data_IF_024181394688
#
_entry.id   IF_024181394688
#
_cell.length_a   1.000
_cell.length_b   1.000
_cell.length_c   1.000
_cell.angle_alpha   90.00
_cell.angle_beta   90.00
_cell.angle_gamma   90.00
#
_symmetry.space_group_name_H-M   'P 1'
#
loop_
_entity.id
_entity.type
_entity.pdbx_description
1 polymer ?
#
# COMPACT_ATOMS: atom_id res chain seq x y z
N UNK A 1 29.54 -6.59 -0.03
CA UNK A 1 28.48 -6.94 1.33
C UNK A 1 28.61 -8.32 1.64
N UNK A 2 28.66 -9.41 0.73
CA UNK A 2 28.62 -10.66 0.65
C UNK A 2 29.90 -10.71 0.42
N UNK A 3 30.26 -11.54 0.57
CA UNK A 3 32.25 -11.90 -0.16
C UNK A 3 31.64 -13.62 -1.09
N UNK A 4 30.22 -13.67 -1.26
CA UNK A 4 29.36 -15.20 -1.92
C UNK A 4 30.02 -14.61 -3.84
N UNK A 5 30.10 -15.56 -4.35
CA UNK A 5 29.89 -15.79 -5.76
C UNK A 5 28.24 -16.09 -5.97
N UNK A 6 27.75 -15.69 -7.46
CA UNK A 6 26.70 -16.39 -7.83
C UNK A 6 26.44 -17.75 -7.82
N UNK A 7 27.73 -18.57 -7.94
CA UNK A 7 27.86 -20.26 -7.55
C UNK A 7 26.88 -20.56 -6.28
N UNK A 8 28.37 -19.87 -5.26
CA UNK A 8 27.75 -20.11 -3.66
C UNK A 8 26.54 -19.75 -3.71
N UNK A 9 25.64 -18.60 -3.74
CA UNK A 9 24.29 -18.33 -3.50
C UNK A 9 23.70 -19.01 -3.80
N UNK A 10 23.44 -19.69 -5.29
CA UNK A 10 22.81 -20.63 -5.49
C UNK A 10 22.50 -21.72 -5.25
N UNK A 11 23.85 -22.63 -4.73
CA UNK A 11 24.00 -23.68 -3.48
C UNK A 11 22.86 -23.37 -2.50
N UNK A 12 23.51 -22.40 -1.82
CA UNK A 12 22.61 -21.48 -0.59
C UNK A 12 21.70 -21.90 -0.60
N UNK A 13 20.46 -21.88 -2.11
CA UNK A 13 19.36 -21.11 -2.48
C UNK A 13 18.80 -19.68 -1.65
N UNK A 14 20.05 -18.65 -1.71
CA UNK A 14 19.93 -17.22 -1.61
C UNK A 14 20.02 -16.27 -3.04
N UNK A 15 20.35 -16.87 -3.94
CA UNK A 15 20.80 -16.14 -5.38
C UNK A 15 19.19 -15.07 -4.89
N UNK A 16 18.01 -15.42 -5.21
CA UNK A 16 16.49 -14.68 -5.60
C UNK A 16 16.97 -13.65 -4.31
N UNK A 17 16.17 -13.71 -3.19
CA UNK A 17 16.33 -12.89 -1.82
C UNK A 17 17.56 -11.63 -1.98
N UNK A 18 18.93 -12.29 -2.04
CA UNK A 18 20.28 -11.69 -1.80
C UNK A 18 20.16 -10.49 -3.29
N UNK A 19 19.84 -11.51 -4.54
CA UNK A 19 19.31 -10.26 -5.66
C UNK A 19 18.50 -9.31 -5.45
N UNK A 20 17.33 -9.35 -4.76
CA UNK A 20 16.23 -8.48 -4.33
C UNK A 20 16.52 -7.19 -3.53
N UNK A 21 17.53 -8.00 -2.53
CA UNK A 21 17.90 -7.15 -1.64
C UNK A 21 18.88 -5.46 -2.09
N UNK A 22 19.54 -6.65 -3.40
CA UNK A 22 20.50 -5.50 -3.92
C UNK A 22 20.03 -4.50 -4.65
N UNK A 23 18.99 -4.79 -5.19
CA UNK A 23 18.22 -4.23 -6.04
C UNK A 23 17.59 -2.97 -5.27
N UNK A 24 17.60 -2.68 -4.41
CA UNK A 24 16.30 -1.57 -3.61
C UNK A 24 16.72 -0.56 -3.39
N UNK A 25 18.00 -0.17 -3.58
CA UNK A 25 18.29 1.28 -3.75
C UNK A 25 17.99 2.17 -5.44
N UNK A 26 18.06 1.23 -6.30
CA UNK A 26 17.66 1.44 -7.58
C UNK A 26 16.27 1.89 -8.10
N UNK A 27 15.41 0.80 -6.83
CA UNK A 27 14.21 0.54 -7.01
C UNK A 27 13.77 1.35 -6.34
N UNK A 28 14.19 2.14 -5.50
CA UNK A 28 13.49 3.38 -4.59
C UNK A 28 13.61 4.46 -5.35
N UNK A 29 14.67 4.82 -6.19
CA UNK A 29 14.49 5.68 -7.04
C UNK A 29 13.78 6.10 -7.92
N UNK A 30 12.94 4.78 -8.85
CA UNK A 30 12.17 4.87 -9.67
C UNK A 30 10.48 4.66 -8.69
N UNK A 31 10.52 4.15 -7.97
CA UNK A 31 9.21 4.56 -7.12
C UNK A 31 8.94 5.92 -6.61
N UNK A 32 10.47 6.52 -6.44
CA UNK A 32 10.23 8.14 -5.48
C UNK A 32 9.70 8.52 -7.31
N UNK A 33 10.18 8.33 -8.68
CA UNK A 33 10.16 9.03 -10.17
C UNK A 33 8.52 8.72 -10.34
N UNK A 34 8.10 7.84 -10.24
CA UNK A 34 6.78 7.42 -10.34
C UNK A 34 5.75 8.19 -9.90
N UNK A 35 5.58 8.44 -8.10
CA UNK A 35 5.51 9.51 -7.47
C UNK A 35 4.91 10.67 -8.04
N UNK A 36 6.67 11.49 -8.28
CA UNK A 36 6.35 12.58 -8.85
C UNK A 36 5.78 12.89 -10.29
N UNK A 37 5.94 11.34 -11.09
CA UNK A 37 5.14 12.10 -12.11
C UNK A 37 3.87 11.96 -12.29
N UNK A 38 2.97 11.39 -10.98
CA UNK A 38 1.08 11.52 -10.34
C UNK A 38 1.31 12.20 -9.26
N UNK A 39 2.37 13.30 -9.11
CA UNK A 39 1.96 14.00 -7.86
C UNK A 39 1.14 15.04 -7.86
N UNK A 40 0.34 15.06 -8.70
CA UNK A 40 -0.33 16.02 -8.62
C UNK A 40 -1.95 15.51 -8.82
N UNK A 41 -1.81 14.51 -9.34
CA UNK A 41 -3.55 13.78 -9.08
C UNK A 41 -3.35 12.96 -7.86
N UNK A 42 -2.43 12.67 -7.18
CA UNK A 42 -2.30 12.38 -5.96
C UNK A 42 -3.13 12.87 -4.87
N UNK A 43 -2.07 14.14 -4.75
CA UNK A 43 -2.56 15.44 -4.08
C UNK A 43 -4.01 15.79 -4.40
N UNK A 44 -4.72 15.68 -5.77
CA UNK A 44 -5.78 16.35 -6.00
C UNK A 44 -6.98 15.47 -5.59
N UNK A 45 -6.69 13.79 -5.53
CA UNK A 45 -7.16 13.29 -4.86
C UNK A 45 -7.54 12.98 -3.41
N UNK A 46 -6.27 13.29 -2.87
CA UNK A 46 -6.21 13.58 -0.97
C UNK A 46 -6.80 14.86 -0.77
N UNK A 47 -6.78 16.16 -1.73
CA UNK A 47 -7.96 17.25 -1.08
C UNK A 47 -9.03 17.50 -1.55
N UNK A 48 -9.49 16.64 -2.09
CA UNK A 48 -10.97 16.22 -2.93
C UNK A 48 -11.93 15.76 -1.24
N UNK A 49 -10.89 14.90 -1.20
CA UNK A 49 -11.47 13.20 0.20
C UNK A 49 -11.88 14.95 1.44
N UNK A 50 -10.32 15.33 1.36
CA UNK A 50 -9.82 16.07 2.46
C UNK A 50 -11.26 17.30 2.91
N UNK A 51 -11.89 17.98 1.58
CA UNK A 51 -12.35 19.34 1.75
C UNK A 51 -13.84 18.40 1.97
N UNK A 52 -14.41 17.22 1.40
CA UNK A 52 -15.79 16.93 1.12
C UNK A 52 -16.10 16.28 2.49
N UNK A 53 -15.01 16.20 3.52
CA UNK A 53 -15.30 15.46 4.95
C UNK A 53 -14.64 16.14 6.28
N UNK A 54 -15.37 16.08 7.31
CA UNK A 54 -14.27 16.60 8.44
C UNK A 54 -13.56 15.81 9.33
N UNK A 55 -14.12 14.21 9.08
CA UNK A 55 -13.12 13.06 9.26
C UNK A 55 -13.30 11.83 8.53
N UNK A 56 -11.78 11.55 8.80
CA UNK A 56 -12.05 10.51 7.18
C UNK A 56 -10.99 9.12 8.47
N UNK A 57 -11.53 8.34 7.99
CA UNK A 57 -10.89 6.78 8.54
C UNK A 57 -9.85 6.38 7.49
N UNK A 58 -8.76 6.63 7.55
CA UNK A 58 -7.65 5.74 6.65
C UNK A 58 -7.50 4.63 7.16
N UNK A 59 -7.17 3.40 6.50
CA UNK A 59 -7.21 1.98 6.93
C UNK A 59 -6.34 1.68 5.99
N UNK A 60 -4.82 1.15 6.36
CA UNK A 60 -3.78 0.43 5.87
C UNK A 60 -3.86 -0.93 6.10
N UNK A 61 -3.94 -1.52 4.69
CA UNK A 61 -4.34 -2.97 5.17
C UNK A 61 -3.52 -3.57 4.09
N UNK A 62 -3.18 -4.71 4.61
CA UNK A 62 -2.47 -5.86 3.52
C UNK A 62 -2.63 -7.03 4.28
N UNK A 63 -2.48 -8.17 3.56
CA UNK A 63 -2.03 -9.49 3.85
C UNK A 63 -0.78 -9.87 4.16
N UNK A 64 -0.25 -10.81 5.08
CA UNK A 64 0.97 -10.99 5.96
C UNK A 64 1.60 -9.98 5.89
N UNK A 65 3.02 -10.39 5.43
CA UNK A 65 3.61 -8.91 5.42
C UNK A 65 3.28 -7.46 4.88
N UNK A 66 2.74 -7.72 4.13
CA UNK A 66 1.86 -6.47 3.17
C UNK A 66 1.56 -5.43 4.26
N UNK A 67 1.02 -6.47 5.72
CA UNK A 67 0.01 -5.36 6.90
C UNK A 67 1.40 -4.79 7.35
N UNK A 68 2.50 -5.55 7.47
CA UNK A 68 3.49 -4.69 8.60
C UNK A 68 3.86 -2.83 7.51
N UNK A 69 3.41 -2.60 6.52
CA UNK A 69 3.59 -1.24 5.92
C UNK A 69 3.06 -0.55 6.44
N UNK A 70 1.95 -0.87 6.67
CA UNK A 70 0.79 -0.03 7.60
C UNK A 70 0.99 0.11 9.59
N UNK A 71 1.71 -1.05 10.16
CA UNK A 71 1.72 -1.03 11.09
C UNK A 71 3.26 -0.21 11.74
N UNK A 72 4.01 0.00 10.21
CA UNK A 72 5.48 1.01 10.39
C UNK A 72 4.77 2.13 9.99
N UNK A 73 3.90 2.50 9.50
CA UNK A 73 3.63 4.21 8.74
C UNK A 73 2.79 4.72 9.49
N UNK A 74 1.84 3.93 10.55
CA UNK A 74 0.77 5.13 11.41
C UNK A 74 1.29 5.20 12.58
N UNK A 75 2.29 4.86 13.22
CA UNK A 75 2.78 5.69 14.39
C UNK A 75 3.43 6.93 14.04
N UNK A 76 4.23 6.96 12.78
CA UNK A 76 4.70 8.63 12.14
C UNK A 76 3.43 9.22 11.69
N UNK A 77 2.25 8.86 10.99
CA UNK A 77 1.41 9.80 10.31
C UNK A 77 0.37 9.80 11.41
N UNK A 78 0.10 9.06 12.49
CA UNK A 78 -0.13 9.95 13.96
C UNK A 78 -0.08 10.87 14.27
N UNK A 79 1.49 11.30 14.38
CA UNK A 79 2.24 12.28 14.83
C UNK A 79 2.03 13.40 14.36
N UNK A 80 2.44 12.93 12.69
CA UNK A 80 2.17 14.48 11.60
C UNK A 80 0.80 15.04 11.22
N UNK A 81 -0.09 14.68 11.35
CA UNK A 81 -1.50 14.58 11.28
C UNK A 81 -2.66 14.96 12.65
N UNK A 82 -3.10 15.49 12.60
CA UNK A 82 -4.46 16.05 13.21
C UNK A 82 -5.60 14.71 12.53
N UNK A 83 -5.67 13.85 14.17
CA UNK A 83 -6.40 12.98 13.79
C UNK A 83 -8.16 12.84 14.34
N UNK A 84 -8.41 14.26 14.59
CA UNK A 84 -9.50 14.90 14.34
C UNK A 84 -9.74 14.70 12.97
N UNK A 85 -9.52 14.95 11.75
CA UNK A 85 -9.46 14.69 10.54
C UNK A 85 -9.25 13.61 9.68
N UNK A 86 -7.40 12.83 10.03
CA UNK A 86 -7.36 12.29 9.25
C UNK A 86 -6.68 11.19 10.16
N UNK A 87 -7.73 10.52 10.58
CA UNK A 87 -7.75 8.95 11.54
C UNK A 87 -6.58 7.49 11.11
N UNK A 88 -5.37 7.88 11.06
CA UNK A 88 -4.71 6.52 10.23
C UNK A 88 -5.15 5.38 11.43
N UNK A 89 -4.95 4.18 11.05
CA UNK A 89 -4.93 3.10 11.62
C UNK A 89 -4.37 1.81 10.47
N UNK A 90 -3.67 0.66 11.53
CA UNK A 90 -3.05 -0.72 10.33
C UNK A 90 -3.70 -1.45 10.88
N UNK A 91 -4.85 -2.08 9.85
CA UNK A 91 -5.20 -3.10 10.27
C UNK A 91 -5.34 -4.32 9.32
N UNK A 92 -4.73 -5.41 9.58
CA UNK A 92 -4.40 -6.57 8.52
C UNK A 92 -5.89 -7.16 7.83
N UNK A 93 -6.11 -7.82 7.08
CA UNK A 93 -6.96 -8.03 5.96
C UNK A 93 -8.01 -9.33 6.76
N UNK A 94 -6.81 -9.87 7.30
CA UNK A 94 -7.62 -11.20 7.73
C UNK A 94 -8.41 -10.89 9.05
N UNK A 95 -8.12 -9.45 9.48
CA UNK A 95 -8.76 -9.03 10.83
C UNK A 95 -10.26 -8.23 10.47
N UNK A 96 -9.85 -7.73 9.42
CA UNK A 96 -11.40 -7.44 8.87
C UNK A 96 -12.05 -8.60 8.03
N UNK A 97 -11.80 -9.58 7.58
CA UNK A 97 -12.37 -10.35 7.10
C UNK A 97 -12.80 -11.18 8.57
N UNK A 98 -12.47 -11.38 9.15
CA UNK A 98 -13.05 -12.02 10.35
C UNK A 98 -14.09 -11.36 11.09
N UNK A 99 -13.79 -10.10 11.21
CA UNK A 99 -14.93 -9.09 11.53
C UNK A 99 -15.48 -7.69 10.98
N UNK A 100 -15.78 -7.72 10.16
CA UNK A 100 -15.84 -6.40 9.06
C UNK A 100 -16.42 -5.55 9.28
N UNK A 101 -17.95 -5.58 10.43
CA UNK A 101 -18.31 -4.59 11.30
C UNK A 101 -17.71 -3.91 11.96
N UNK A 102 -16.30 -4.35 12.60
CA UNK A 102 -15.92 -3.87 13.69
C UNK A 102 -14.88 -2.72 12.88
N UNK A 103 -14.26 -2.68 12.14
CA UNK A 103 -13.54 -1.90 11.59
C UNK A 103 -14.36 -1.13 10.43
N UNK A 104 -15.32 -1.86 9.59
CA UNK A 104 -15.90 -0.61 8.34
C UNK A 104 -16.95 -0.78 8.83
N UNK A 105 -16.84 1.05 9.11
CA UNK A 105 -18.29 1.76 9.83
C UNK A 105 -19.07 2.60 8.41
N UNK A 106 -20.61 2.00 8.04
CA UNK A 106 -21.05 2.56 6.88
C UNK A 106 -21.10 4.03 6.89
N UNK A 107 -21.40 4.67 7.97
CA UNK A 107 -21.67 6.09 8.15
C UNK A 107 -20.36 6.36 8.09
N UNK A 108 -19.30 6.18 8.22
CA UNK A 108 -17.74 6.61 8.14
C UNK A 108 -17.08 6.88 7.00
N UNK A 109 -16.60 8.23 6.34
CA UNK A 109 -15.91 8.65 5.27
C UNK A 109 -14.11 7.05 5.53
N UNK A 110 -14.53 6.46 4.82
CA UNK A 110 -13.36 5.66 4.58
C UNK A 110 -12.25 5.81 3.53
N UNK A 111 -11.04 5.79 3.68
CA UNK A 111 -9.59 5.59 2.59
C UNK A 111 -9.16 4.49 3.11
N UNK A 112 -9.39 3.50 2.24
CA UNK A 112 -8.68 2.12 2.30
C UNK A 112 -7.63 1.71 1.00
N UNK A 113 -6.79 1.44 2.02
CA UNK A 113 -5.11 2.35 1.66
C UNK A 113 -4.89 0.23 1.60
N UNK A 114 -4.77 -0.49 -0.11
CA UNK A 114 -4.16 -1.73 0.06
C UNK A 114 -3.29 -1.79 -0.04
N UNK A 115 -2.56 -2.45 0.26
CA UNK A 115 -0.58 -3.37 -0.01
C UNK A 115 -1.19 -4.61 -0.15
N UNK A 116 -0.18 -4.49 -1.71
CA UNK A 116 0.24 -5.89 -1.96
C UNK A 116 1.00 -6.10 -3.46
N UNK A 117 1.73 -7.47 -3.00
CA UNK A 117 2.53 -8.01 -4.05
C UNK A 117 2.59 -8.28 -4.89
N UNK A 118 0.98 -9.52 -5.33
CA UNK A 118 0.61 -10.29 -6.41
C UNK A 118 -0.74 -9.62 -6.65
N UNK A 119 -1.50 -8.91 -5.66
CA UNK A 119 -2.78 -8.37 -5.86
C UNK A 119 -3.83 -9.66 -5.82
N UNK A 120 -3.79 -10.91 -5.38
CA UNK A 120 -4.39 -11.85 -5.83
C UNK A 120 -4.79 -12.79 -4.38
N UNK A 121 -4.17 -12.39 -3.37
CA UNK A 121 -4.63 -13.04 -1.98
C UNK A 121 -6.50 -12.82 -1.26
N UNK A 122 -6.85 -13.89 -1.30
CA UNK A 122 -8.40 -13.98 -1.26
C UNK A 122 -8.70 -12.78 -0.13
N UNK A 123 -8.01 -12.92 1.26
CA UNK A 123 -7.90 -11.76 2.13
C UNK A 123 -8.36 -10.37 1.27
N UNK A 124 -7.65 -10.10 0.96
CA UNK A 124 -7.25 -8.50 0.36
C UNK A 124 -8.72 -8.20 -0.45
N UNK A 125 -8.33 -9.02 -1.32
CA UNK A 125 -9.43 -9.12 -2.69
C UNK A 125 -11.13 -9.19 -1.88
N UNK A 126 -10.95 -10.23 -0.80
CA UNK A 126 -12.42 -10.07 0.00
C UNK A 126 -12.67 -8.80 1.07
N UNK A 127 -11.21 -8.28 1.32
CA UNK A 127 -11.36 -6.67 2.18
C UNK A 127 -12.09 -5.55 0.96
N UNK A 128 -11.76 -6.02 -0.14
CA UNK A 128 -11.95 -4.74 -0.67
C UNK A 128 -13.75 -4.81 -1.06
N UNK A 129 -14.09 -6.19 -1.35
CA UNK A 129 -15.22 -6.19 -1.63
C UNK A 129 -16.16 -6.00 -0.15
N UNK A 130 -15.69 -6.10 0.83
CA UNK A 130 -16.60 -5.61 2.11
C UNK A 130 -16.66 -4.14 2.18
N UNK A 131 -15.55 -3.72 2.42
CA UNK A 131 -14.98 -2.50 1.85
C UNK A 131 -16.54 -1.40 1.31
N UNK A 132 -16.55 -2.07 0.00
CA UNK A 132 -17.38 -1.81 -1.10
C UNK A 132 -19.00 -1.91 -0.67
N UNK A 133 -19.20 -3.19 -0.06
CA UNK A 133 -20.73 -3.52 0.42
C UNK A 133 -21.02 -2.67 1.90
N UNK A 134 -19.96 -2.73 2.49
CA UNK A 134 -20.62 -1.69 4.13
C UNK A 134 -20.59 -0.19 4.15
N UNK A 135 -19.35 0.07 3.24
CA UNK A 135 -19.27 1.67 3.45
C UNK A 135 -19.76 2.61 2.64
N UNK A 136 -20.99 3.67 2.59
CA UNK A 136 -21.17 4.44 1.65
C UNK A 136 -20.34 5.19 0.79
N UNK A 137 -19.21 5.73 2.27
CA UNK A 137 -18.31 6.82 1.16
C UNK A 137 -16.87 6.44 1.88
N UNK A 138 -16.68 5.61 0.28
CA UNK A 138 -15.37 4.33 0.24
C UNK A 138 -14.95 5.18 -1.12
N UNK A 139 -13.62 5.49 -0.46
CA UNK A 139 -12.33 5.78 -1.26
C UNK A 139 -11.28 4.83 -1.46
N UNK A 140 -10.26 4.48 -2.22
CA UNK A 140 -9.21 3.61 -2.26
C UNK A 140 -8.39 4.11 -2.77
N UNK A 141 -6.87 3.52 -2.15
CA UNK A 141 -5.75 3.64 -2.63
C UNK A 141 -5.09 2.58 -3.08
N UNK A 142 -4.69 1.40 -4.20
CA UNK A 142 -4.68 0.25 -4.14
C UNK A 142 -2.86 0.46 -4.76
N UNK A 143 -1.85 0.01 -3.58
CA UNK A 143 -0.37 0.28 -4.13
C UNK A 143 0.18 -1.27 -4.40
N UNK A 144 0.20 -1.46 -5.40
CA UNK A 144 0.16 -3.07 -5.78
C UNK A 144 1.28 -3.22 -6.97
N UNK A 145 2.41 -4.37 -6.51
CA UNK A 145 2.99 -4.56 -7.63
C UNK A 145 2.90 -5.67 -8.80
N UNK A 146 1.42 -5.83 -9.41
CA UNK A 146 1.04 -6.57 -10.13
C UNK A 146 -0.01 -5.97 -10.57
N UNK A 147 0.24 -5.87 -12.17
CA UNK A 147 -0.44 -4.86 -13.06
C UNK A 147 -1.82 -5.71 -13.16
N UNK A 148 -1.84 -6.94 -13.08
CA UNK A 148 -2.47 -7.96 -13.42
C UNK A 148 -2.94 -9.22 -12.52
N UNK A 149 -2.86 -8.10 -11.68
CA UNK A 149 -3.36 -8.43 -9.83
C UNK A 149 -4.59 -7.99 -9.99
N UNK A 150 -5.77 -8.92 -8.95
CA UNK A 150 -7.20 -8.90 -8.81
C UNK A 150 -7.46 -7.31 -8.93
N UNK A 151 -6.89 -6.70 -7.48
CA UNK A 151 -6.96 -5.48 -7.09
C UNK A 151 -6.60 -4.57 -8.05
N UNK A 152 -5.46 -4.79 -9.32
CA UNK A 152 -4.94 -3.62 -9.33
C UNK A 152 -6.12 -3.19 -10.59
N UNK A 153 -6.44 -4.70 -11.57
CA UNK A 153 -7.77 -5.04 -12.37
C UNK A 153 -9.15 -4.50 -12.06
N UNK A 154 -9.26 -4.37 -10.99
CA UNK A 154 -10.27 -3.86 -9.72
C UNK A 154 -10.41 -2.55 -10.10
N UNK A 155 -9.08 -1.85 -9.78
CA UNK A 155 -9.22 -0.26 -9.18
C UNK A 155 -9.00 0.06 -10.94
N UNK A 156 -9.01 -0.34 -11.82
CA UNK A 156 -9.12 0.55 -13.26
C UNK A 156 -10.14 0.94 -13.54
N UNK A 157 -10.35 2.06 -13.68
CA UNK A 157 -11.46 2.85 -14.62
C UNK A 157 -12.72 3.43 -13.10
N UNK A 158 -12.32 3.23 -12.02
CA UNK A 158 -12.48 3.27 -10.58
C UNK A 158 -11.97 4.99 -10.07
N UNK A 159 -13.15 5.81 -10.46
CA UNK A 159 -12.93 7.20 -10.42
C UNK A 159 -12.34 7.59 -8.61
N UNK A 160 -13.01 6.60 -7.75
CA UNK A 160 -12.80 6.27 -6.17
C UNK A 160 -11.51 5.56 -5.76
N UNK A 161 -10.81 4.92 -6.57
CA UNK A 161 -9.66 4.16 -6.28
C UNK A 161 -8.82 4.69 -6.95
N UNK A 162 -7.40 5.02 -6.76
CA UNK A 162 -6.25 5.74 -7.47
C UNK A 162 -5.29 4.47 -7.15
N UNK A 163 -5.00 3.50 -8.16
CA UNK A 163 -4.28 2.48 -8.54
C UNK A 163 -2.78 3.33 -8.66
N UNK A 164 -1.54 3.03 -7.91
CA UNK A 164 -0.67 3.12 -7.67
C UNK A 164 0.73 1.67 -8.01
N UNK A 165 0.24 1.60 -8.83
CA UNK A 165 1.49 0.53 -9.44
C UNK A 165 3.13 1.02 -9.10
N UNK A 166 3.75 -0.16 -8.54
CA UNK A 166 5.00 -0.14 -8.20
C UNK A 166 6.09 -0.72 -9.34
N UNK A 167 7.14 -0.24 -9.38
CA UNK A 167 8.17 -0.96 -10.71
C UNK A 167 8.28 -1.63 -10.66
N UNK A 168 8.22 -3.03 -12.17
CA UNK A 168 7.88 -4.27 -12.38
C UNK A 168 8.83 -5.11 -11.61
N UNK A 169 10.11 -4.87 -11.00
CA UNK A 169 11.25 -4.80 -10.17
C UNK A 169 10.73 -5.33 -8.74
N UNK A 170 10.06 -4.80 -8.53
CA UNK A 170 9.37 -5.23 -7.39
C UNK A 170 8.44 -6.37 -6.63
N UNK A 171 8.32 -6.56 -7.69
CA UNK A 171 6.89 -8.23 -7.37
C UNK A 171 8.36 -9.17 -7.09
N UNK A 172 8.89 -8.97 -6.39
CA UNK A 172 9.66 -9.95 -5.75
C UNK A 172 9.10 -11.41 -5.84
N UNK A 173 10.00 -12.58 -6.79
CA UNK A 173 10.32 -13.65 -7.14
C UNK A 173 10.28 -14.52 -5.60
N UNK A 174 11.29 -14.23 -4.81
CA UNK A 174 11.85 -14.69 -3.57
C UNK A 174 10.34 -14.95 -2.55
N UNK A 175 10.59 -15.68 -1.86
CA UNK A 175 9.26 -15.84 -0.50
C UNK A 175 9.50 -14.67 0.12
N UNK A 176 10.30 -14.34 0.52
CA UNK A 176 10.45 -13.00 1.47
C UNK A 176 10.27 -12.15 0.87
N UNK A 177 9.50 -11.11 0.96
CA UNK A 177 9.22 -9.38 0.80
C UNK A 177 10.28 -8.62 1.02
N UNK A 178 10.75 -8.39 -0.15
CA UNK A 178 12.03 -7.43 0.13
C UNK A 178 11.44 -6.04 -0.81
N UNK A 179 11.84 -5.58 -2.22
CA UNK A 179 11.66 -4.76 -2.92
C UNK A 179 10.21 -4.02 -2.71
N UNK A 180 9.39 -5.38 -2.99
CA UNK A 180 7.81 -5.26 -2.87
C UNK A 180 7.21 -4.18 -1.61
N UNK A 181 7.99 -4.76 -0.47
CA UNK A 181 7.73 -4.04 0.87
C UNK A 181 7.58 -2.49 1.12
N UNK A 182 9.98 -2.27 0.81
CA UNK A 182 10.01 -0.83 1.04
C UNK A 182 9.68 0.11 -0.29
N UNK A 183 9.13 -0.88 -1.35
CA UNK A 183 8.60 0.43 -2.38
C UNK A 183 7.37 0.57 -1.99
N UNK A 184 6.63 -0.07 -1.93
CA UNK A 184 4.75 0.49 -1.57
C UNK A 184 5.40 1.35 -0.12
N UNK A 185 6.11 0.88 0.89
CA UNK A 185 6.32 1.65 2.12
C UNK A 185 6.35 3.20 1.56
N UNK A 186 7.71 3.37 0.79
CA UNK A 186 8.18 4.52 0.14
C UNK A 186 6.64 5.21 -0.17
N UNK A 187 6.38 4.49 -1.72
CA UNK A 187 5.05 5.01 -2.08
C UNK A 187 4.21 5.76 -1.16
N UNK A 188 3.41 5.00 0.33
CA UNK A 188 2.78 5.27 0.92
C UNK A 188 3.07 6.55 2.34
N UNK A 189 4.52 6.87 2.21
CA UNK A 189 5.09 7.64 3.06
C UNK A 189 5.28 9.24 2.32
N UNK A 190 5.79 8.95 1.00
CA UNK A 190 5.33 9.89 0.08
C UNK A 190 3.75 10.27 0.00
N UNK A 191 2.62 9.41 -0.22
CA UNK A 191 1.29 9.92 0.10
C UNK A 191 0.86 10.78 0.73
N UNK A 192 1.41 10.06 1.71
CA UNK A 192 0.95 10.60 3.11
C UNK A 192 1.67 11.79 3.82
N UNK A 193 2.50 11.79 3.94
CA UNK A 193 3.53 12.95 4.35
C UNK A 193 3.39 14.69 3.55
N UNK A 194 2.61 15.32 5.25
CA UNK A 194 2.48 16.27 4.96
C UNK A 194 3.47 17.43 4.25
N UNK A 195 4.96 17.04 4.74
CA UNK A 195 6.23 17.80 4.24
C UNK A 195 6.57 17.41 2.83
N UNK A 196 5.51 16.98 2.41
CA UNK A 196 6.08 16.56 0.72
C UNK A 196 4.73 17.96 0.04
N UNK A 197 4.42 18.80 1.17
CA UNK A 197 3.17 19.88 0.95
C UNK A 197 4.00 21.15 -0.05
N UNK A 198 5.32 20.98 1.22
CA UNK A 198 6.18 22.09 0.93
C UNK A 198 7.21 22.44 -0.24
#
# INVERSE_FOLDING_TARGET
>A
MLDYTKEDLQELGAEITTREIYQQPSVWKETARLYQERKAEIKAFLEKIGQEHDYIKVILTGAGTSAYVGDTLVPYLQEVHDERHWNFQSIATTDIVAHPQTYLKKEVPTVLVSFARSGNSPESVATVQLAQDLVDELYQITITCAEEGKLALQAHGDERNLLLLQPKETNDAGFAMTSSFTSMLLTALLVFDPSEEE
#
